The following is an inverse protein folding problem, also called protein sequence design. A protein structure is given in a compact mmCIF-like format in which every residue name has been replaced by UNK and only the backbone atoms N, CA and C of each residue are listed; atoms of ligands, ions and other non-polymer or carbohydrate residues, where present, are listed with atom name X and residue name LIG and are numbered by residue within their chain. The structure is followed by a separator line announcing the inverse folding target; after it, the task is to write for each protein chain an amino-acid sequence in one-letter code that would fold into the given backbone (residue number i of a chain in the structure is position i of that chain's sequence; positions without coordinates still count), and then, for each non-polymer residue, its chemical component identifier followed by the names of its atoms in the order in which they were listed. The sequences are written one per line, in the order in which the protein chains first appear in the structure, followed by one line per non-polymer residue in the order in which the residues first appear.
data_IF_523684569052
#
_entry.id   IF_523684569052
#
_cell.length_a   1.000
_cell.length_b   1.000
_cell.length_c   1.000
_cell.angle_alpha   90.00
_cell.angle_beta   90.00
_cell.angle_gamma   90.00
#
_symmetry.space_group_name_H-M   'P 1'
#
loop_
_entity.id
_entity.type
_entity.pdbx_description
1 polymer ?
#
# COMPACT_ATOMS: atom_id res chain seq x y z
N UNK A 1 12.95 -7.96 -8.24
CA UNK A 1 12.03 -8.82 -8.05
C UNK A 1 11.04 -9.19 -7.55
N UNK A 2 9.98 -9.24 -8.28
CA UNK A 2 8.54 -9.15 -7.79
C UNK A 2 8.55 -9.62 -6.22
N UNK A 3 7.72 -9.24 -5.43
CA UNK A 3 7.64 -9.77 -4.19
C UNK A 3 6.57 -11.32 -3.88
N UNK A 4 7.62 -12.29 -3.38
CA UNK A 4 6.37 -13.54 -3.01
C UNK A 4 5.21 -13.05 -3.08
N UNK A 5 3.88 -13.58 -2.98
CA UNK A 5 2.83 -13.47 -3.24
C UNK A 5 2.39 -14.21 -2.17
N UNK A 6 2.90 -15.81 -1.85
CA UNK A 6 2.28 -16.56 -0.85
C UNK A 6 3.61 -17.58 -0.22
N UNK A 7 3.61 -17.61 0.99
CA UNK A 7 4.57 -18.69 1.94
C UNK A 7 4.47 -20.28 2.51
N UNK A 8 4.75 -21.56 1.86
CA UNK A 8 3.92 -22.40 2.02
C UNK A 8 4.70 -22.84 3.72
N UNK A 9 4.41 -23.56 4.38
CA UNK A 9 4.71 -24.12 5.92
C UNK A 9 4.32 -25.63 6.03
N UNK A 10 5.20 -26.16 5.88
CA UNK A 10 5.60 -27.80 5.99
C UNK A 10 5.12 -27.87 7.34
N UNK A 11 4.09 -28.78 7.88
CA UNK A 11 3.65 -29.56 8.42
C UNK A 11 4.07 -31.33 8.58
N UNK A 12 3.64 -31.98 9.49
CA UNK A 12 3.81 -33.54 9.39
C UNK A 12 3.41 -34.17 8.21
N UNK A 13 3.95 -35.42 8.06
CA UNK A 13 3.84 -35.74 6.97
C UNK A 13 3.33 -35.30 5.43
N UNK A 14 3.76 -33.87 4.92
CA UNK A 14 4.30 -33.60 3.85
C UNK A 14 2.92 -32.50 4.11
N UNK A 15 2.31 -32.59 4.76
CA UNK A 15 1.32 -31.29 5.11
C UNK A 15 1.51 -29.80 4.65
N UNK A 16 1.34 -29.41 3.84
CA UNK A 16 1.44 -27.73 3.44
C UNK A 16 0.04 -26.92 3.78
N UNK A 17 0.62 -26.12 4.63
CA UNK A 17 -0.38 -24.67 4.71
C UNK A 17 0.53 -23.38 3.91
N UNK A 18 -0.63 -23.28 3.25
CA UNK A 18 -0.40 -21.86 2.09
C UNK A 18 -0.87 -20.59 2.86
N UNK A 19 0.15 -19.60 2.95
CA UNK A 19 -0.30 -18.04 3.53
C UNK A 19 -0.45 -17.35 2.20
N UNK A 20 -1.35 -16.60 1.75
CA UNK A 20 -1.24 -15.98 0.70
C UNK A 20 -1.69 -14.27 0.62
N UNK A 21 -0.99 -13.63 0.12
CA UNK A 21 -1.76 -11.69 0.26
C UNK A 21 -0.95 -11.14 1.27
N UNK A 22 0.22 -11.23 1.16
CA UNK A 22 1.07 -10.60 2.71
C UNK A 22 0.93 -9.29 2.83
N UNK A 23 0.64 -8.88 3.32
CA UNK A 23 0.79 -6.83 3.64
C UNK A 23 0.92 -6.48 5.60
N UNK A 24 1.72 -5.02 5.22
CA UNK A 24 1.99 -4.89 6.72
C UNK A 24 0.80 -4.22 7.42
N UNK A 25 0.08 -4.99 8.49
CA UNK A 25 -0.73 -4.00 8.94
C UNK A 25 -0.21 -2.32 9.30
N UNK A 26 -0.89 -1.66 10.48
CA UNK A 26 -0.67 -0.78 11.10
C UNK A 26 0.13 -0.35 12.27
N UNK A 27 0.00 -1.89 12.82
CA UNK A 27 1.13 -1.97 13.45
C UNK A 27 2.66 -2.39 13.14
N UNK A 28 2.55 -2.40 11.91
CA UNK A 28 3.58 -2.95 10.66
C UNK A 28 4.60 -4.30 11.45
N UNK A 29 3.19 -5.05 11.62
CA UNK A 29 3.41 -6.38 11.79
C UNK A 29 2.82 -7.35 10.27
N UNK A 30 3.97 -8.38 9.65
CA UNK A 30 3.38 -9.36 8.39
C UNK A 30 2.21 -9.82 8.47
N UNK A 31 0.98 -9.49 7.80
CA UNK A 31 -0.05 -10.36 8.22
C UNK A 31 -0.17 -10.84 6.73
N UNK A 32 -0.84 -12.14 6.94
CA UNK A 32 -1.44 -12.68 5.47
C UNK A 32 -3.07 -12.63 5.48
N UNK A 33 -3.91 -12.25 4.07
CA UNK A 33 -5.11 -12.19 4.19
C UNK A 33 -5.65 -13.74 4.25
N UNK A 34 -4.93 -14.80 3.42
CA UNK A 34 -5.44 -16.03 3.57
C UNK A 34 -4.55 -17.31 4.06
N UNK A 35 -5.07 -18.31 4.69
CA UNK A 35 -4.85 -18.89 5.02
C UNK A 35 -5.44 -20.62 4.20
N UNK A 36 -4.49 -21.46 3.53
CA UNK A 36 -5.61 -22.33 3.06
C UNK A 36 -5.80 -23.40 3.77
N UNK A 37 -5.64 -23.26 5.25
CA UNK A 37 -6.70 -24.53 6.16
C UNK A 37 -7.66 -23.58 6.72
N UNK A 38 -7.81 -22.08 6.35
CA UNK A 38 -8.61 -21.67 7.47
C UNK A 38 -9.17 -20.42 6.02
N UNK A 39 -9.99 -20.86 4.96
CA UNK A 39 -10.46 -20.27 4.06
C UNK A 39 -11.64 -19.88 4.60
N UNK A 40 -12.32 -20.84 4.95
CA UNK A 40 -13.84 -20.76 5.62
C UNK A 40 -14.35 -19.70 6.90
N UNK A 41 -13.02 -18.75 7.45
CA UNK A 41 -13.00 -18.42 8.49
C UNK A 41 -12.35 -16.81 8.13
N UNK A 42 -13.42 -15.81 7.61
CA UNK A 42 -12.56 -14.42 7.20
C UNK A 42 -12.45 -13.79 8.29
N UNK A 43 -12.87 -13.66 9.49
CA UNK A 43 -12.59 -13.13 10.51
C UNK A 43 -11.53 -13.29 11.32
N UNK A 44 -10.84 -14.41 10.82
CA UNK A 44 -8.96 -14.77 11.41
C UNK A 44 -8.11 -13.95 10.90
N UNK A 45 -7.09 -13.74 11.28
CA UNK A 45 -6.15 -12.64 11.33
C UNK A 45 -4.79 -14.01 11.05
N UNK A 46 -3.96 -13.47 10.26
CA UNK A 46 -2.95 -14.83 10.72
C UNK A 46 -1.62 -13.57 10.24
N UNK A 47 -0.59 -13.65 11.60
CA UNK A 47 0.20 -12.26 11.76
C UNK A 47 1.71 -13.30 11.81
N UNK A 48 2.73 -12.75 11.38
CA UNK A 48 3.98 -13.17 11.96
C UNK A 48 4.16 -12.78 13.37
N UNK A 49 4.40 -13.47 14.18
CA UNK A 49 5.38 -13.51 15.62
C UNK A 49 6.72 -13.39 15.51
N UNK A 50 7.00 -12.47 15.85
CA UNK A 50 9.11 -12.66 15.37
C UNK A 50 9.25 -12.97 16.24
N UNK A 51 8.64 -12.52 17.57
CA UNK A 51 9.36 -12.85 18.88
C UNK A 51 9.76 -14.41 19.30
N UNK A 52 8.01 -15.02 19.26
CA UNK A 52 7.76 -16.36 19.28
C UNK A 52 8.26 -16.89 18.48
N UNK A 53 8.76 -16.91 17.29
CA UNK A 53 8.89 -17.79 16.03
C UNK A 53 7.73 -18.27 15.07
N UNK A 54 6.26 -17.56 15.09
CA UNK A 54 5.52 -18.59 15.01
C UNK A 54 4.68 -17.29 14.25
N UNK A 55 3.17 -18.31 13.91
CA UNK A 55 1.78 -17.54 13.46
C UNK A 55 0.94 -17.42 14.09
N UNK A 56 0.77 -16.30 15.00
CA UNK A 56 -0.15 -16.01 15.45
C UNK A 56 -1.56 -15.66 14.73
N UNK A 57 -2.67 -16.59 14.66
CA UNK A 57 -3.70 -16.70 14.41
C UNK A 57 -4.63 -15.89 15.62
N UNK A 58 -5.76 -14.68 14.80
CA UNK A 58 -5.92 -13.67 15.58
C UNK A 58 -7.67 -13.67 15.20
N UNK A 59 -8.66 -13.17 16.36
CA UNK A 59 -10.05 -13.76 15.69
C UNK A 59 -10.84 -11.74 16.37
N UNK A 60 -11.79 -11.40 15.70
CA UNK A 60 -12.08 -10.31 16.26
C UNK A 60 -12.68 -10.32 17.66
N UNK A 61 -12.94 -11.66 18.58
CA UNK A 61 -13.14 -11.85 20.09
C UNK A 61 -11.94 -11.66 20.60
N UNK A 62 -11.14 -11.16 20.12
CA UNK A 62 -9.28 -11.03 21.00
C UNK A 62 -8.92 -12.78 21.43
N UNK A 63 -9.33 -13.48 20.69
CA UNK A 63 -8.81 -15.60 21.02
C UNK A 63 -7.77 -15.51 19.80
N UNK A 64 -6.46 -16.13 20.49
CA UNK A 64 -5.15 -16.09 19.64
C UNK A 64 -5.04 -17.67 19.92
N UNK A 65 -4.63 -17.73 18.89
CA UNK A 65 -3.67 -19.15 18.86
C UNK A 65 -2.29 -18.99 17.81
N UNK A 66 -1.07 -19.78 18.40
CA UNK A 66 0.29 -19.78 17.85
C UNK A 66 0.52 -21.05 17.26
N UNK A 67 0.95 -20.80 16.34
CA UNK A 67 1.28 -22.24 15.65
C UNK A 67 2.90 -21.98 15.40
N UNK A 68 3.61 -22.39 16.28
CA UNK A 68 5.22 -22.22 16.82
C UNK A 68 5.95 -23.18 15.52
N UNK A 69 6.59 -22.02 14.98
CA UNK A 69 7.59 -22.80 13.75
C UNK A 69 8.74 -23.73 14.25
N UNK A 70 8.79 -24.90 14.02
CA UNK A 70 10.14 -25.46 14.23
C UNK A 70 11.30 -25.06 13.54
N UNK A 71 12.33 -25.73 13.69
CA UNK A 71 13.17 -25.53 12.92
C UNK A 71 13.39 -26.08 11.34
N UNK A 72 12.47 -27.08 11.27
CA UNK A 72 12.31 -27.51 9.80
C UNK A 72 11.38 -26.48 8.93
N UNK A 73 10.97 -25.42 9.34
CA UNK A 73 10.33 -24.17 9.03
C UNK A 73 11.02 -22.90 9.25
N UNK A 74 12.67 -23.09 9.31
CA UNK A 74 13.58 -21.79 9.63
C UNK A 74 13.34 -21.37 8.09
N UNK A 75 13.37 -21.68 6.78
CA UNK A 75 13.45 -21.19 5.34
C UNK A 75 11.75 -19.81 5.31
N UNK A 76 10.67 -21.06 5.92
CA UNK A 76 9.30 -20.13 6.07
C UNK A 76 9.54 -18.67 6.89
N UNK A 77 10.40 -18.67 8.40
CA UNK A 77 10.40 -17.72 8.88
C UNK A 77 11.74 -16.97 8.22
N UNK A 78 12.55 -17.41 7.45
CA UNK A 78 13.45 -16.51 7.03
C UNK A 78 12.72 -15.33 5.58
N UNK A 79 12.19 -16.42 5.04
CA UNK A 79 11.35 -15.57 3.94
C UNK A 79 10.36 -14.92 4.23
N UNK A 80 9.75 -14.49 5.12
CA UNK A 80 8.73 -14.06 6.18
C UNK A 80 9.28 -12.43 6.29
N UNK A 81 10.11 -12.91 7.12
CA UNK A 81 11.42 -11.67 7.82
C UNK A 81 12.10 -11.16 6.48
N UNK A 82 12.70 -11.68 5.70
CA UNK A 82 13.09 -10.48 4.74
C UNK A 82 11.47 -10.06 3.61
N UNK A 83 10.35 -10.69 3.87
CA UNK A 83 9.63 -10.15 2.33
C UNK A 83 8.67 -8.92 3.48
N UNK A 84 9.03 -8.53 4.95
CA UNK A 84 8.46 -7.53 6.13
C UNK A 84 9.76 -6.89 5.41
N UNK A 85 11.08 -6.89 5.58
CA UNK A 85 12.35 -6.05 4.97
C UNK A 85 12.03 -5.12 3.83
N UNK A 86 11.54 -6.29 3.07
CA UNK A 86 11.54 -5.51 1.80
C UNK A 86 10.55 -4.60 1.39
N UNK A 87 9.06 -4.62 2.39
CA UNK A 87 7.87 -4.15 2.22
C UNK A 87 8.06 -2.69 2.88
N UNK A 88 8.87 -2.85 4.43
CA UNK A 88 9.31 -1.71 4.84
C UNK A 88 10.83 -0.65 3.91
N UNK A 89 11.18 -1.13 3.73
CA UNK A 89 12.79 -0.53 2.71
C UNK A 89 11.72 -0.34 1.82
N UNK A 90 10.64 -0.43 0.99
CA UNK A 90 10.04 0.08 -0.22
C UNK A 90 9.32 1.50 0.39
N UNK A 91 8.27 1.06 1.78
CA UNK A 91 7.56 2.37 1.91
C UNK A 91 8.77 3.24 2.20
N UNK A 92 9.67 2.89 3.18
CA UNK A 92 10.87 4.05 3.76
C UNK A 92 11.08 5.38 2.37
N UNK A 93 11.41 4.03 1.03
CA UNK A 93 12.09 4.80 -0.13
C UNK A 93 10.94 6.09 -0.84
N UNK A 94 9.41 4.93 -0.84
CA UNK A 94 8.60 5.93 -1.58
C UNK A 94 8.27 7.20 -0.93
N UNK A 95 8.22 7.08 0.72
CA UNK A 95 8.42 8.33 1.56
C UNK A 95 9.59 9.44 1.43
N UNK A 96 10.69 8.97 0.76
CA UNK A 96 11.66 9.93 -0.01
C UNK A 96 11.10 10.55 -0.82
N UNK A 97 10.83 9.63 -1.77
CA UNK A 97 10.64 9.90 -3.24
C UNK A 97 9.62 10.85 -3.24
N UNK A 98 8.33 11.00 -2.38
CA UNK A 98 7.64 12.03 -2.02
C UNK A 98 8.20 12.97 -1.92
N UNK A 99 8.61 12.85 -0.75
CA UNK A 99 9.63 14.15 0.03
C UNK A 99 10.39 14.89 -1.12
N UNK A 100 11.13 14.36 -2.06
CA UNK A 100 12.36 14.56 -3.13
C UNK A 100 12.08 15.18 -3.96
N UNK A 101 10.45 14.62 -4.29
CA UNK A 101 9.60 14.81 -5.73
C UNK A 101 9.79 14.12 -6.98
N UNK A 102 11.16 12.66 -6.61
CA UNK A 102 11.28 12.05 -7.21
C UNK A 102 10.11 11.28 -7.61
N UNK A 103 9.16 10.61 -6.55
CA UNK A 103 8.37 10.01 -7.35
C UNK A 103 7.15 10.73 -8.27
N UNK A 104 6.71 10.03 -9.20
CA UNK A 104 5.66 10.46 -10.25
C UNK A 104 4.38 10.40 -9.62
N UNK A 105 3.00 11.60 -9.77
CA UNK A 105 2.01 11.42 -9.07
C UNK A 105 1.27 11.47 -10.33
N UNK A 106 0.49 10.46 -11.13
CA UNK A 106 -0.60 10.40 -12.06
C UNK A 106 -1.78 11.13 -11.14
N UNK A 107 -2.57 11.82 -12.29
CA UNK A 107 -3.77 12.19 -11.95
C UNK A 107 -4.86 12.01 -13.33
N UNK A 108 -5.84 11.05 -12.65
CA UNK A 108 -7.14 10.49 -13.58
C UNK A 108 -7.89 11.43 -13.27
N UNK A 109 -9.20 12.05 -14.33
CA UNK A 109 -10.66 12.11 -14.16
C UNK A 109 -11.60 11.10 -13.88
N UNK A 110 -12.45 10.89 -12.79
CA UNK A 110 -13.05 10.34 -12.70
C UNK A 110 -14.72 10.68 -12.98
N UNK A 111 -15.65 10.03 -13.14
CA UNK A 111 -17.06 10.57 -13.47
C UNK A 111 -17.50 10.71 -12.27
N UNK A 112 -16.68 10.76 -11.16
CA UNK A 112 -17.68 11.09 -10.24
C UNK A 112 -17.77 12.71 -9.59
N UNK A 113 -19.04 13.56 -9.73
CA UNK A 113 -18.96 14.90 -9.41
C UNK A 113 -17.87 15.51 -7.82
N UNK A 114 -18.47 14.14 -6.66
CA UNK A 114 -17.55 14.59 -5.26
C UNK A 114 -16.36 14.09 -5.32
N UNK A 115 -16.07 13.47 -6.29
CA UNK A 115 -14.69 12.70 -6.49
C UNK A 115 -13.86 13.07 -8.05
N UNK A 116 -13.83 14.31 -8.25
CA UNK A 116 -13.52 14.19 -9.91
C UNK A 116 -12.21 14.04 -10.84
N UNK A 117 -11.37 13.42 -9.31
CA UNK A 117 -9.94 13.21 -9.72
C UNK A 117 -9.64 11.91 -8.64
N UNK A 118 -8.71 10.60 -9.09
CA UNK A 118 -8.29 10.19 -8.58
C UNK A 118 -6.30 10.35 -8.58
N UNK A 119 -6.03 10.19 -7.41
CA UNK A 119 -4.26 10.41 -7.67
C UNK A 119 -4.20 9.33 -6.95
N UNK A 120 -2.83 8.83 -7.83
CA UNK A 120 -2.05 7.60 -7.37
C UNK A 120 -0.65 7.53 -8.11
N UNK A 121 -0.09 6.95 -8.09
CA UNK A 121 1.72 6.44 -8.18
C UNK A 121 2.04 5.31 -8.62
N UNK A 122 3.18 4.77 -9.58
CA UNK A 122 3.67 3.92 -9.82
C UNK A 122 4.16 2.81 -8.44
N UNK A 123 4.49 3.44 -7.37
CA UNK A 123 5.20 2.95 -6.55
C UNK A 123 3.50 2.55 -5.97
N UNK A 124 2.63 3.18 -6.05
CA UNK A 124 1.50 2.54 -5.40
C UNK A 124 0.47 1.84 -5.89
N UNK A 125 0.43 1.89 -7.19
CA UNK A 125 0.17 0.53 -8.12
C UNK A 125 0.87 -0.45 -7.93
N UNK A 126 2.23 -0.88 -8.43
CA UNK A 126 2.83 -1.94 -7.81
C UNK A 126 2.99 -2.18 -6.17
N UNK A 127 2.99 -1.62 -5.38
CA UNK A 127 3.14 -2.23 -4.12
C UNK A 127 2.12 -1.73 -2.78
N UNK A 128 0.84 -1.20 -3.46
CA UNK A 128 -0.21 -0.57 -2.46
C UNK A 128 -0.99 -1.72 -1.79
N UNK A 129 -1.04 -2.83 -2.17
CA UNK A 129 -1.94 -4.38 -2.28
C UNK A 129 -0.70 -4.35 -0.88
N UNK A 130 0.65 -4.38 -0.30
CA UNK A 130 1.11 -4.94 0.52
C UNK A 130 1.20 -4.29 1.92
N UNK A 131 1.10 -2.55 1.40
CA UNK A 131 0.02 -2.25 2.74
C UNK A 131 -0.28 -0.91 2.81
N UNK A 132 -1.28 -0.40 3.52
CA UNK A 132 -2.31 0.58 3.11
C UNK A 132 -1.61 1.88 3.44
N UNK A 133 -0.36 1.41 4.13
CA UNK A 133 0.86 2.98 4.50
C UNK A 133 0.76 3.35 3.07
N UNK A 134 1.26 3.06 1.90
CA UNK A 134 1.50 3.64 0.69
C UNK A 134 0.73 4.42 0.46
N UNK A 135 -0.97 4.41 0.48
CA UNK A 135 -1.61 4.83 0.14
C UNK A 135 -2.08 6.33 1.36
N UNK A 136 -1.51 6.08 2.45
CA UNK A 136 -1.78 7.18 3.73
C UNK A 136 -0.48 7.78 3.56
N UNK A 137 0.76 7.80 2.91
CA UNK A 137 1.57 8.35 2.73
C UNK A 137 1.30 9.08 1.44
N UNK A 138 0.52 8.67 0.67
CA UNK A 138 0.70 9.82 -0.66
C UNK A 138 -0.49 10.63 -0.04
N UNK A 139 -1.57 10.19 0.67
CA UNK A 139 -3.14 11.65 1.03
C UNK A 139 -2.19 12.09 1.87
N UNK A 140 -1.26 11.89 3.13
CA UNK A 140 -1.05 12.69 4.05
C UNK A 140 0.39 13.69 3.21
N UNK A 141 1.14 13.73 2.03
CA UNK A 141 1.87 14.04 1.74
C UNK A 141 1.27 15.57 0.47
N UNK A 142 0.18 14.91 0.02
CA UNK A 142 -0.65 15.83 -0.55
C UNK A 142 -1.63 16.54 0.24
N UNK A 143 -2.16 16.32 1.69
CA UNK A 143 -2.51 17.03 2.47
C UNK A 143 -1.55 17.95 3.36
N UNK A 144 -0.49 18.00 3.44
CA UNK A 144 0.73 18.37 4.15
C UNK A 144 0.88 19.56 3.55
N UNK A 145 1.52 19.80 2.34
CA UNK A 145 1.50 21.11 0.75
C UNK A 145 0.60 21.41 0.64
N UNK A 146 -0.74 21.24 1.70
CA UNK A 146 -1.80 22.63 1.07
C UNK A 146 -1.59 23.11 2.47
N UNK A 147 -1.44 24.49 2.68
CA UNK A 147 -1.49 25.36 3.30
C UNK A 147 -1.55 25.11 4.83
N UNK A 148 -0.79 25.29 5.67
CA UNK A 148 -0.58 25.32 7.01
C UNK A 148 -2.59 25.12 7.74
N UNK A 149 -2.88 26.26 7.07
CA UNK A 149 -4.25 26.35 7.54
C UNK A 149 -4.90 26.63 6.31
N UNK A 150 -5.40 24.84 5.95
CA UNK A 150 -7.07 24.44 4.59
C UNK A 150 -6.89 23.20 4.78
N UNK A 151 -7.99 22.49 4.57
CA UNK A 151 -8.44 21.22 4.85
C UNK A 151 -8.93 19.71 4.47
N UNK A 152 -8.84 19.04 4.62
CA UNK A 152 -9.80 17.77 3.96
C UNK A 152 -9.27 17.24 2.15
N UNK A 153 -8.72 16.07 2.07
CA UNK A 153 -8.12 15.75 0.87
C UNK A 153 -9.15 16.07 -0.42
N UNK A 154 -10.27 16.07 -0.14
CA UNK A 154 -11.75 16.78 -0.86
C UNK A 154 -11.54 18.58 -1.60
N UNK A 155 -10.78 19.06 -0.65
CA UNK A 155 -10.26 20.54 -0.79
C UNK A 155 -9.14 20.91 -1.88
N UNK A 156 -7.85 19.58 -1.76
CA UNK A 156 -7.03 20.13 -2.59
C UNK A 156 -7.51 19.56 -3.87
N UNK A 157 -8.96 18.08 -4.34
CA UNK A 157 -9.20 17.70 -5.83
C UNK A 157 -9.88 18.97 -5.96
N UNK A 158 -10.24 19.57 -4.58
CA UNK A 158 -11.59 20.70 -5.92
C UNK A 158 -10.44 22.55 -5.92
N UNK A 159 -9.45 22.22 -5.11
CA UNK A 159 -8.29 23.73 -6.08
C UNK A 159 -7.68 23.40 -7.27
N UNK A 160 -7.76 21.75 -7.41
CA UNK A 160 -6.66 21.61 -8.47
C UNK A 160 -8.37 21.84 -9.88
N UNK A 161 -9.56 21.24 -9.42
CA UNK A 161 -10.38 21.14 -10.16
C UNK A 161 -10.49 23.06 -11.12
N UNK A 162 -10.61 23.72 -9.95
CA UNK A 162 -10.46 25.13 -9.92
C UNK A 162 -10.02 25.96 -10.91
N UNK A 163 -8.02 25.77 -10.75
CA UNK A 163 -7.34 26.28 -11.09
C UNK A 163 -7.06 25.25 -12.65
N UNK A 164 -7.16 24.38 -12.32
CA UNK A 164 -7.28 23.32 -13.61
C UNK A 164 -8.11 24.10 -15.18
N UNK A 165 -9.51 24.19 -14.48
CA UNK A 165 -10.33 24.81 -15.59
C UNK A 165 -9.99 26.42 -16.05
N UNK A 166 -9.03 26.49 -15.39
CA UNK A 166 -8.53 28.10 -15.69
C UNK A 166 -6.72 28.14 -16.10
N UNK A 167 -6.47 27.00 -16.24
CA UNK A 167 -4.88 26.65 -16.90
C UNK A 167 -5.27 26.31 -18.54
N UNK A 168 -5.49 26.84 -19.14
CA UNK A 168 -5.39 26.31 -20.75
C UNK A 168 -4.05 26.17 -21.06
N UNK A 169 -3.53 25.05 -20.68
CA UNK A 169 -2.27 24.42 -21.02
C UNK A 169 -2.57 23.07 -21.20
N UNK A 170 -2.05 22.68 -22.52
CA UNK A 170 -1.45 21.39 -22.37
C UNK A 170 -0.38 20.43 -22.63
N UNK A 171 0.42 20.73 -21.72
CA UNK A 171 1.31 20.45 -21.82
C UNK A 171 1.84 19.12 -20.66
N UNK A 172 0.53 18.83 -20.28
CA UNK A 172 0.46 17.80 -19.09
C UNK A 172 -0.33 16.40 -19.30
N UNK A 173 -0.69 16.56 -20.21
CA UNK A 173 -1.94 15.81 -20.80
C UNK A 173 -1.20 14.13 -21.87
N UNK A 174 -0.99 13.43 -20.90
CA UNK A 174 -0.42 12.18 -21.86
C UNK A 174 -1.63 11.85 -22.61
N UNK A 175 -1.92 11.38 -23.79
CA UNK A 175 -2.92 11.29 -25.15
C UNK A 175 -2.36 9.88 -25.26
N UNK A 176 -2.39 8.72 -24.42
CA UNK A 176 -2.35 7.71 -25.43
C UNK A 176 -4.08 6.80 -25.24
N UNK A 177 -4.07 6.48 -26.60
CA UNK A 177 -5.31 5.73 -27.52
C UNK A 177 -6.60 5.48 -26.82
N UNK A 178 -6.40 5.23 -25.75
CA UNK A 178 -7.24 4.53 -25.01
C UNK A 178 -7.77 5.80 -23.40
N UNK A 179 -6.82 6.24 -22.72
CA UNK A 179 -6.84 6.94 -21.50
C UNK A 179 -6.47 8.94 -21.89
N UNK A 180 -6.91 9.35 -20.73
CA UNK A 180 -6.17 11.04 -20.38
C UNK A 180 -5.81 10.60 -18.89
N UNK A 181 -4.65 11.03 -18.73
CA UNK A 181 -4.40 11.26 -17.52
C UNK A 181 -3.43 12.58 -17.64
N UNK A 182 -3.00 13.11 -16.48
CA UNK A 182 -2.08 14.09 -15.82
C UNK A 182 -1.19 13.34 -15.36
N UNK A 183 0.26 13.27 -15.48
CA UNK A 183 1.30 13.07 -15.32
C UNK A 183 2.31 14.24 -14.41
N UNK A 184 2.63 14.59 -13.14
CA UNK A 184 3.51 15.36 -12.77
C UNK A 184 4.20 15.04 -11.49
N UNK A 185 5.68 15.53 -11.02
CA UNK A 185 5.93 15.31 -9.70
C UNK A 185 5.21 15.94 -8.79
N UNK A 186 5.81 15.90 -7.53
CA UNK A 186 4.45 16.41 -6.66
C UNK A 186 5.03 18.20 -6.39
N UNK A 187 6.16 18.45 -6.64
CA UNK A 187 6.69 19.80 -6.84
C UNK A 187 5.83 20.92 -7.97
N UNK A 188 5.51 20.24 -8.94
CA UNK A 188 4.51 21.06 -10.15
C UNK A 188 3.29 20.74 -9.54
N UNK A 189 2.38 19.67 -8.87
CA UNK A 189 1.21 19.57 -8.20
C UNK A 189 0.92 20.40 -7.43
N UNK A 190 2.23 20.98 -6.11
CA UNK A 190 2.09 22.33 -5.06
C UNK A 190 2.29 23.56 -5.99
N UNK A 191 2.53 23.75 -6.67
CA UNK A 191 2.69 25.01 -7.77
C UNK A 191 1.23 25.54 -8.27
N UNK A 192 0.61 24.24 -8.67
CA UNK A 192 -0.84 24.09 -9.16
C UNK A 192 -1.92 24.46 -8.28
N UNK A 193 -1.32 24.14 -6.63
CA UNK A 193 -2.51 24.12 -5.60
C UNK A 193 -2.35 25.51 -5.19
N UNK A 194 -1.03 25.94 -4.69
CA UNK A 194 -0.79 27.31 -3.95
C UNK A 194 -1.09 28.35 -5.04
#
# INVERSE_FOLDING_TARGET
MPLINELVLSGRRNHKVIFSRPYLNNEKELTFLYCSEFIKYPTLEFVLNEDKKAIEIRNLKGRKMLILLQDSNTTFLRQALKMKEEILSKLKKYTQDLKTGKEIIFIFETADSNYPYFFTSNTLLEAGQYSIKFEVGLNYFLNQHASKDLPDFMEVQRKFSKKFATVNKEPFLVRNKEEMYYKMTFAELCQICS
#
